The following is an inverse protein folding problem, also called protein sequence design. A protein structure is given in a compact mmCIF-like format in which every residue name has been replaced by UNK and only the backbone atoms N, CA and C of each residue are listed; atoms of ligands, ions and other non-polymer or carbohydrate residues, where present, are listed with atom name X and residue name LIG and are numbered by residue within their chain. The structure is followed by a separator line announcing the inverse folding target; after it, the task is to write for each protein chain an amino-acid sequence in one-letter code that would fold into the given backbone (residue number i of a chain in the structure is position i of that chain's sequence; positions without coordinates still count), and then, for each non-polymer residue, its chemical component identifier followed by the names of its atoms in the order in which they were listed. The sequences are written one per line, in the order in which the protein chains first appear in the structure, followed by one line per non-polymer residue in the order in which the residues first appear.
data_IF_002234321806
#
_entry.id   IF_002234321806
#
_cell.length_a   1.000
_cell.length_b   1.000
_cell.length_c   1.000
_cell.angle_alpha   90.00
_cell.angle_beta   90.00
_cell.angle_gamma   90.00
#
_symmetry.space_group_name_H-M   'P 1'
#
loop_
_entity.id
_entity.type
_entity.pdbx_description
1 polymer ?
#
# COMPACT_ATOMS: atom_id res chain seq x y z
N UNK A 1 29.51 4.26 -19.36
CA UNK A 1 28.15 5.12 -19.25
C UNK A 1 27.79 5.37 -18.33
N UNK A 2 28.62 7.08 -17.94
CA UNK A 2 27.86 7.44 -16.52
C UNK A 2 25.62 7.65 -16.52
N UNK A 3 25.46 7.28 -15.51
CA UNK A 3 23.60 7.25 -15.56
C UNK A 3 23.28 7.90 -15.57
N UNK A 4 22.25 8.35 -16.08
CA UNK A 4 21.74 9.67 -15.74
C UNK A 4 21.12 9.96 -14.88
N UNK A 5 20.97 11.12 -14.13
CA UNK A 5 20.79 11.51 -13.04
C UNK A 5 19.09 11.58 -12.89
N UNK A 6 18.33 11.03 -11.98
CA UNK A 6 16.86 10.48 -11.82
C UNK A 6 16.62 12.00 -10.92
N UNK A 7 15.65 13.18 -11.53
CA UNK A 7 15.16 13.93 -11.06
C UNK A 7 14.06 13.97 -10.03
N UNK A 8 14.59 13.92 -8.84
CA UNK A 8 13.03 13.40 -7.73
C UNK A 8 12.59 14.63 -7.20
N UNK A 9 10.88 14.96 -7.19
CA UNK A 9 9.81 15.52 -6.41
C UNK A 9 9.60 15.06 -5.26
N UNK A 10 9.52 15.34 -4.02
CA UNK A 10 8.60 14.68 -3.21
C UNK A 10 8.05 15.68 -2.58
N UNK A 11 6.23 14.86 -1.92
CA UNK A 11 5.35 15.50 -2.53
C UNK A 11 4.85 14.96 -0.66
N UNK A 12 5.07 16.22 0.51
CA UNK A 12 5.14 15.55 1.65
C UNK A 12 5.93 14.68 2.53
N UNK A 13 6.30 15.77 3.22
CA UNK A 13 7.96 15.02 3.76
C UNK A 13 7.89 14.54 5.45
N UNK A 14 6.71 15.05 5.75
CA UNK A 14 6.43 15.60 7.23
C UNK A 14 5.24 14.15 8.54
N UNK A 15 5.30 13.51 7.18
CA UNK A 15 4.15 12.33 7.46
C UNK A 15 4.91 10.83 7.20
N UNK A 16 4.27 10.05 6.43
CA UNK A 16 5.09 8.46 6.05
C UNK A 16 6.04 9.15 4.56
N UNK A 17 6.42 10.38 4.52
CA UNK A 17 7.28 10.50 3.60
C UNK A 17 8.42 11.46 3.88
N UNK A 18 8.33 10.98 5.32
CA UNK A 18 9.34 11.29 6.06
C UNK A 18 10.88 10.23 5.77
N UNK A 19 10.08 8.66 5.13
CA UNK A 19 10.88 7.69 5.08
C UNK A 19 11.71 8.05 3.55
N UNK A 20 11.12 8.71 3.09
CA UNK A 20 12.02 8.89 1.62
C UNK A 20 13.02 9.96 1.71
N UNK A 21 12.95 10.84 2.39
CA UNK A 21 13.89 12.00 2.70
C UNK A 21 15.01 11.40 3.49
N UNK A 22 14.62 10.92 4.07
CA UNK A 22 15.84 10.00 5.32
C UNK A 22 16.28 9.23 4.51
N UNK A 23 16.00 8.10 3.66
CA UNK A 23 16.52 6.97 3.04
C UNK A 23 17.65 7.63 1.60
N UNK A 24 17.14 9.22 1.48
CA UNK A 24 17.97 9.69 0.00
C UNK A 24 18.86 10.17 1.38
N UNK A 25 18.67 11.19 2.68
CA UNK A 25 19.89 11.62 3.11
C UNK A 25 20.59 10.49 4.01
N UNK A 26 20.72 9.80 4.13
CA UNK A 26 21.45 8.22 5.25
C UNK A 26 21.84 7.47 4.22
N UNK A 27 21.59 7.25 3.08
CA UNK A 27 22.40 6.44 1.92
C UNK A 27 22.72 6.86 0.70
N UNK A 28 23.90 6.47 0.18
CA UNK A 28 24.71 7.09 -0.98
C UNK A 28 23.81 6.49 -2.20
N UNK A 29 22.57 6.66 -2.59
CA UNK A 29 21.90 6.65 -3.31
C UNK A 29 22.39 7.13 -5.15
N UNK A 30 23.59 6.12 -5.84
CA UNK A 30 23.72 6.87 -6.99
C UNK A 30 22.67 7.22 -7.86
N UNK A 31 22.99 8.39 -8.73
CA UNK A 31 22.18 9.17 -10.11
C UNK A 31 21.20 9.33 -9.11
N UNK A 32 20.90 10.09 -8.03
CA UNK A 32 19.59 10.61 -8.09
C UNK A 32 19.92 11.84 -7.56
N UNK A 33 18.44 12.60 -7.77
CA UNK A 33 18.93 14.26 -7.45
C UNK A 33 17.39 14.88 -6.98
N UNK A 34 17.45 15.42 -5.26
CA UNK A 34 15.80 15.73 -5.43
C UNK A 34 16.10 17.15 -5.85
N UNK A 35 15.36 17.97 -6.41
CA UNK A 35 14.97 18.71 -7.70
C UNK A 35 14.12 19.98 -6.57
N UNK A 36 12.71 19.10 -5.95
CA UNK A 36 12.54 19.90 -5.42
C UNK A 36 11.24 19.27 -4.24
N UNK A 37 10.77 19.83 -3.23
CA UNK A 37 9.73 19.24 -2.46
C UNK A 37 8.87 20.43 -2.77
N UNK A 38 7.05 19.77 -1.99
CA UNK A 38 6.17 20.20 -2.15
C UNK A 38 5.94 19.55 -0.60
N UNK A 39 5.65 20.81 -0.28
CA UNK A 39 5.36 20.68 1.78
C UNK A 39 4.46 21.74 2.46
N UNK A 40 3.66 21.87 2.88
CA UNK A 40 2.87 22.78 3.66
C UNK A 40 3.13 23.26 5.50
N UNK A 41 3.57 22.17 5.79
CA UNK A 41 4.09 22.31 7.07
C UNK A 41 5.12 23.48 7.04
N UNK A 42 4.99 24.56 8.27
CA UNK A 42 5.92 25.33 8.26
C UNK A 42 7.21 24.83 8.95
N UNK A 43 8.77 25.46 8.54
CA UNK A 43 9.44 25.12 8.62
C UNK A 43 10.51 23.97 8.78
N UNK A 44 9.38 22.61 7.59
CA UNK A 44 9.96 22.08 6.89
C UNK A 44 11.32 21.32 6.86
N UNK A 45 11.86 23.02 6.19
CA UNK A 45 13.46 22.90 5.97
C UNK A 45 14.35 22.45 7.19
N UNK A 46 13.71 22.87 8.62
CA UNK A 46 14.80 22.75 9.86
C UNK A 46 14.84 21.47 10.17
N UNK A 47 13.90 20.39 9.78
CA UNK A 47 13.44 19.32 10.01
C UNK A 47 15.08 17.96 9.47
N UNK A 48 15.33 18.71 7.80
CA UNK A 48 16.12 17.97 7.47
C UNK A 48 17.39 18.57 7.09
N UNK A 49 18.51 18.53 7.04
CA UNK A 49 19.74 19.02 7.33
C UNK A 49 20.01 18.80 5.32
N UNK A 50 19.42 18.05 4.94
CA UNK A 50 20.14 17.87 3.45
C UNK A 50 19.38 19.04 2.90
N UNK A 51 18.04 19.36 3.09
CA UNK A 51 17.19 20.35 2.16
C UNK A 51 18.13 21.65 2.17
N UNK A 52 19.14 22.17 3.30
CA UNK A 52 19.51 23.36 3.47
C UNK A 52 21.44 23.40 2.95
N UNK A 53 21.82 21.76 2.72
CA UNK A 53 23.13 21.56 2.30
C UNK A 53 22.96 21.38 0.95
N UNK A 54 21.41 21.13 0.01
CA UNK A 54 21.99 20.84 -1.57
C UNK A 54 20.93 22.13 -2.22
N UNK A 55 20.82 23.08 -1.02
CA UNK A 55 19.55 24.18 -1.24
C UNK A 55 18.02 23.97 -2.06
N UNK A 56 17.67 22.70 -1.85
CA UNK A 56 16.65 22.26 -2.33
C UNK A 56 15.07 23.01 -1.93
N UNK A 57 14.82 23.57 -2.63
CA UNK A 57 13.63 24.93 -3.09
C UNK A 57 12.15 23.80 -2.69
N UNK A 58 11.43 24.40 -1.76
CA UNK A 58 10.30 23.90 -0.97
C UNK A 58 9.21 24.58 -1.51
N UNK A 59 8.40 24.36 -2.09
CA UNK A 59 6.93 24.84 -2.53
C UNK A 59 5.68 24.30 -1.67
N UNK A 60 4.67 25.07 -1.95
CA UNK A 60 3.18 24.95 -1.44
C UNK A 60 2.35 23.74 -2.58
N UNK A 61 2.28 23.81 -3.50
CA UNK A 61 1.86 23.02 -4.31
C UNK A 61 2.82 22.50 -5.73
N UNK A 62 2.22 21.42 -6.33
CA UNK A 62 3.11 20.68 -7.39
C UNK A 62 3.40 21.79 -8.58
N UNK A 63 1.94 22.29 -8.68
CA UNK A 63 1.65 23.50 -9.75
C UNK A 63 2.90 24.67 -9.99
N UNK A 64 3.11 24.69 -8.76
CA UNK A 64 4.41 25.74 -8.37
C UNK A 64 5.70 25.20 -8.84
N UNK A 65 5.59 24.12 -8.47
CA UNK A 65 7.40 23.51 -8.84
C UNK A 65 7.41 23.29 -10.35
N UNK A 66 6.27 22.91 -10.75
CA UNK A 66 6.38 22.48 -12.53
C UNK A 66 6.35 24.24 -13.14
N UNK A 67 6.03 24.89 -12.86
CA UNK A 67 6.08 26.74 -13.25
C UNK A 67 7.94 26.52 -13.43
N UNK A 68 8.79 26.11 -12.84
CA UNK A 68 10.10 26.27 -12.90
C UNK A 68 10.99 24.84 -13.04
N UNK A 69 10.87 24.13 -12.80
CA UNK A 69 11.52 22.87 -12.97
C UNK A 69 10.59 21.47 -13.62
N UNK A 70 11.53 20.47 -13.69
CA UNK A 70 10.54 19.30 -13.99
C UNK A 70 11.18 18.02 -13.17
N UNK A 71 10.43 17.19 -12.82
CA UNK A 71 11.22 15.57 -12.39
C UNK A 71 10.87 14.46 -13.00
N UNK A 72 11.69 13.58 -12.94
CA UNK A 72 11.60 12.65 -13.78
C UNK A 72 10.58 11.40 -13.02
N UNK A 73 10.92 11.70 -11.75
CA UNK A 73 9.97 10.48 -10.68
C UNK A 73 9.58 11.56 -9.33
N UNK A 74 7.79 11.84 -9.52
CA UNK A 74 7.41 12.38 -8.26
C UNK A 74 7.02 11.03 -7.42
N UNK A 75 7.07 11.42 -5.97
CA UNK A 75 6.79 10.92 -4.61
C UNK A 75 5.84 11.45 -4.60
N UNK A 76 4.93 10.94 -4.37
CA UNK A 76 3.35 11.12 -3.55
C UNK A 76 3.41 10.82 -2.10
N UNK A 77 3.44 11.36 -1.35
CA UNK A 77 3.10 10.85 -0.01
C UNK A 77 2.59 11.58 0.95
N UNK A 78 1.03 12.66 0.62
CA UNK A 78 0.61 13.69 1.17
C UNK A 78 -0.87 13.08 1.75
N UNK A 79 -1.64 13.85 2.42
CA UNK A 79 -3.00 13.23 3.15
C UNK A 79 -3.73 12.53 1.90
N UNK A 80 -4.46 11.00 1.92
CA UNK A 80 -5.14 10.52 1.16
C UNK A 80 -5.77 11.34 -0.36
N UNK A 81 -6.78 12.20 0.30
CA UNK A 81 -7.57 13.09 -0.34
C UNK A 81 -6.91 14.03 -1.61
N UNK A 82 -5.71 14.08 -1.17
CA UNK A 82 -4.54 15.08 -2.35
C UNK A 82 -3.99 14.49 -3.28
N UNK A 83 -3.94 12.95 -2.89
CA UNK A 83 -3.33 12.13 -3.95
C UNK A 83 -3.83 12.33 -5.66
N UNK A 84 -5.26 12.05 -5.54
CA UNK A 84 -5.90 12.33 -7.06
C UNK A 84 -4.96 13.57 -7.72
N UNK A 85 -5.27 14.20 -7.24
CA UNK A 85 -5.25 15.21 -7.82
C UNK A 85 -3.54 15.90 -8.43
N UNK A 86 -2.72 15.51 -7.24
CA UNK A 86 -1.23 15.29 -7.53
C UNK A 86 -0.86 14.64 -8.37
N UNK A 87 -0.92 13.28 -8.54
CA UNK A 87 -0.90 12.35 -9.34
C UNK A 87 -1.36 12.81 -10.81
N UNK A 88 -2.41 13.26 -10.94
CA UNK A 88 -2.74 13.90 -12.23
C UNK A 88 -1.54 15.40 -12.43
N UNK A 89 -1.44 15.91 -11.68
CA UNK A 89 -0.43 17.47 -12.08
C UNK A 89 0.62 16.51 -12.31
N UNK A 90 1.54 15.67 -11.61
CA UNK A 90 2.70 15.04 -12.21
C UNK A 90 2.77 14.64 -13.09
N UNK A 91 1.79 13.52 -13.59
CA UNK A 91 1.23 12.49 -14.78
C UNK A 91 1.64 14.23 -15.91
N UNK A 92 0.37 15.06 -15.79
CA UNK A 92 0.88 15.65 -17.17
C UNK A 92 1.59 16.42 -17.35
N UNK A 93 2.26 17.38 -16.35
CA UNK A 93 3.60 17.56 -16.49
C UNK A 93 5.27 16.96 -16.81
N UNK A 94 5.18 15.08 -17.28
CA UNK A 94 5.67 14.41 -17.68
C UNK A 94 6.53 13.81 -16.71
N UNK A 95 6.42 14.04 -15.31
CA UNK A 95 6.57 13.14 -14.35
C UNK A 95 6.00 11.06 -14.01
N UNK A 96 6.84 10.60 -13.86
CA UNK A 96 5.93 9.32 -13.30
C UNK A 96 6.10 9.36 -12.06
N UNK A 97 5.31 8.66 -11.36
CA UNK A 97 4.90 8.74 -10.04
C UNK A 97 4.73 7.45 -9.29
N UNK A 98 5.88 7.80 -8.12
CA UNK A 98 5.10 6.65 -7.10
C UNK A 98 4.24 7.01 -5.78
N UNK A 99 3.41 6.85 -5.65
CA UNK A 99 2.36 7.30 -4.76
C UNK A 99 2.29 6.22 -3.31
N UNK A 100 2.07 6.69 -2.46
CA UNK A 100 1.52 5.77 -1.15
C UNK A 100 0.20 5.36 -1.39
N UNK A 101 -0.33 4.76 -0.91
CA UNK A 101 -1.26 3.68 -0.54
C UNK A 101 -2.60 4.32 0.43
N UNK A 102 -3.85 4.42 0.45
CA UNK A 102 -4.32 3.75 -1.20
C UNK A 102 -3.93 5.18 -2.75
N UNK A 103 -3.99 4.42 -3.12
CA UNK A 103 -3.74 5.46 -4.93
C UNK A 103 -4.67 6.77 -4.70
N UNK A 104 -5.88 7.08 -4.48
CA UNK A 104 -6.64 7.89 -4.05
C UNK A 104 -8.04 7.44 -3.26
N UNK A 105 -9.00 8.36 -3.51
CA UNK A 105 -10.07 7.66 -2.59
C UNK A 105 -11.15 7.39 -3.01
N UNK A 106 -11.25 6.81 -4.43
CA UNK A 106 -12.40 6.31 -5.28
C UNK A 106 -12.05 5.34 -7.00
N UNK A 107 -12.66 4.21 -6.87
CA UNK A 107 -12.73 3.88 -8.09
C UNK A 107 -12.81 4.37 -9.20
N UNK A 108 -13.46 5.17 -9.58
CA UNK A 108 -13.70 6.33 -10.88
C UNK A 108 -12.54 6.48 -10.51
N UNK A 109 -11.54 7.35 -9.83
CA UNK A 109 -10.91 7.99 -9.67
C UNK A 109 -9.64 7.58 -10.11
N UNK A 110 -9.47 5.95 -10.00
CA UNK A 110 -8.45 4.67 -10.03
C UNK A 110 -8.33 4.70 -11.29
N UNK A 111 -9.83 4.55 -11.88
CA UNK A 111 -9.77 4.34 -13.11
C UNK A 111 -9.50 5.56 -14.31
N UNK A 112 -9.62 6.18 -14.62
CA UNK A 112 -9.14 7.74 -14.52
C UNK A 112 -7.82 8.08 -15.02
N UNK A 113 -6.97 7.45 -13.62
CA UNK A 113 -5.37 7.34 -13.48
C UNK A 113 -4.99 6.80 -14.14
N UNK A 114 -5.53 5.48 -14.41
CA UNK A 114 -5.43 3.92 -15.54
C UNK A 114 -5.21 4.82 -16.71
N UNK A 115 -6.04 5.42 -17.44
CA UNK A 115 -6.42 5.58 -18.38
C UNK A 115 -5.43 6.89 -18.81
N UNK A 116 -4.91 7.94 -17.84
CA UNK A 116 -4.22 9.05 -17.65
C UNK A 116 -2.72 8.45 -17.94
N UNK A 117 -2.21 7.31 -17.76
CA UNK A 117 -1.44 6.68 -17.43
C UNK A 117 -0.81 6.28 -19.40
N UNK A 118 -1.74 5.67 -19.81
CA UNK A 118 -2.09 5.08 -21.18
C UNK A 118 -1.75 6.68 -21.88
N UNK A 119 -2.10 7.75 -21.73
CA UNK A 119 -2.18 8.87 -22.31
C UNK A 119 -1.03 9.77 -22.72
N UNK A 120 -0.25 9.83 -21.02
CA UNK A 120 1.10 10.45 -20.74
C UNK A 120 2.36 9.66 -21.50
N UNK A 121 1.76 7.94 -21.11
CA UNK A 121 3.22 7.23 -21.27
C UNK A 121 3.67 7.04 -20.10
N UNK A 122 2.83 7.57 -18.82
CA UNK A 122 3.97 7.84 -17.67
C UNK A 122 3.47 6.29 -17.11
N UNK A 123 4.16 6.10 -15.76
CA UNK A 123 3.76 5.15 -15.28
C UNK A 123 3.56 5.94 -13.54
N UNK A 124 2.34 4.67 -12.96
CA UNK A 124 2.04 5.14 -11.53
C UNK A 124 1.88 3.79 -10.78
N UNK A 125 3.07 3.66 -9.65
CA UNK A 125 3.60 3.06 -8.87
C UNK A 125 2.97 2.89 -7.10
N UNK A 126 2.17 1.82 -7.13
CA UNK A 126 1.59 2.37 -5.81
C UNK A 126 2.04 1.64 -4.39
N UNK A 127 1.60 2.42 -3.40
CA UNK A 127 3.00 2.01 -2.58
C UNK A 127 2.62 0.81 -1.49
N UNK A 128 1.72 -0.22 -1.98
CA UNK A 128 1.72 -1.45 -0.98
C UNK A 128 2.76 -2.01 -1.41
N UNK A 129 3.50 -1.88 0.13
CA UNK A 129 5.11 -2.25 0.17
C UNK A 129 5.10 -3.90 0.07
N UNK A 130 4.18 -4.74 0.48
CA UNK A 130 4.52 -5.98 0.43
C UNK A 130 4.50 -6.78 -1.32
N UNK A 131 3.56 -6.05 -2.21
CA UNK A 131 4.07 -6.36 -3.75
C UNK A 131 5.47 -6.62 -4.35
N UNK A 132 6.33 -5.55 -3.54
CA UNK A 132 7.32 -5.27 -4.07
C UNK A 132 8.70 -6.22 -3.76
N UNK A 133 7.84 -6.59 -2.13
CA UNK A 133 9.30 -7.79 -1.67
C UNK A 133 9.14 -8.87 -2.26
N UNK A 134 10.48 -9.28 -2.18
CA UNK A 134 11.41 -10.21 -3.04
C UNK A 134 10.77 -11.94 -3.31
N UNK A 135 10.25 -12.44 -1.50
CA UNK A 135 9.58 -13.12 -1.70
C UNK A 135 8.24 -13.33 -1.74
N UNK A 136 7.58 -12.36 -1.88
CA UNK A 136 6.15 -12.40 -2.29
C UNK A 136 6.07 -12.45 -3.79
N UNK A 137 7.18 -11.33 -4.59
CA UNK A 137 7.43 -12.00 -6.29
C UNK A 137 7.50 -13.62 -6.07
N UNK A 138 8.27 -13.91 -5.93
CA UNK A 138 8.56 -15.47 -6.03
C UNK A 138 7.54 -16.40 -5.76
N UNK A 139 6.79 -16.28 -4.78
CA UNK A 139 5.69 -17.04 -4.55
C UNK A 139 4.75 -16.58 -5.57
N UNK A 140 4.32 -15.22 -5.80
CA UNK A 140 3.28 -14.92 -6.80
C UNK A 140 3.87 -15.59 -8.44
N UNK A 141 4.90 -15.48 -8.50
CA UNK A 141 5.27 -16.41 -9.66
C UNK A 141 5.61 -18.28 -9.98
N UNK A 142 5.40 -18.40 -8.89
CA UNK A 142 5.18 -19.65 -8.40
C UNK A 142 4.10 -20.15 -8.47
N UNK A 143 2.96 -19.48 -8.02
CA UNK A 143 1.46 -19.60 -8.38
C UNK A 143 0.82 -19.22 -9.57
N UNK A 144 1.62 -18.29 -10.40
CA UNK A 144 1.45 -18.09 -12.00
C UNK A 144 1.96 -19.28 -12.61
N UNK A 145 3.06 -20.01 -12.18
CA UNK A 145 3.59 -20.85 -12.96
C UNK A 145 2.94 -22.66 -12.78
N UNK A 146 1.45 -22.45 -12.37
CA UNK A 146 0.91 -23.40 -11.72
C UNK A 146 1.58 -24.72 -10.70
N UNK A 147 2.93 -24.04 -9.91
CA UNK A 147 3.61 -25.24 -9.05
C UNK A 147 2.64 -25.82 -8.17
N UNK A 148 1.47 -24.92 -7.49
CA UNK A 148 0.79 -25.51 -6.33
C UNK A 148 -0.85 -25.93 -7.26
N UNK A 149 -1.30 -26.04 -8.51
CA UNK A 149 -2.29 -26.40 -8.47
C UNK A 149 -3.40 -24.93 -8.50
N UNK A 150 -4.64 -24.82 -9.08
CA UNK A 150 -5.47 -24.03 -8.86
C UNK A 150 -5.70 -23.72 -7.43
N UNK A 151 -5.61 -22.11 -6.78
CA UNK A 151 -6.56 -21.89 -5.36
C UNK A 151 -7.74 -22.14 -5.17
N UNK A 152 -7.49 -22.62 -4.25
CA UNK A 152 -9.12 -22.90 -3.55
C UNK A 152 -9.56 -21.73 -2.11
N UNK A 153 -8.64 -21.43 -1.60
CA UNK A 153 -9.36 -20.01 -0.78
C UNK A 153 -7.56 -19.77 -0.40
N UNK A 154 -8.33 -18.13 0.06
CA UNK A 154 -7.19 -17.49 0.86
C UNK A 154 -7.96 -17.25 2.19
N UNK A 155 -7.03 -16.80 3.30
CA UNK A 155 -7.61 -16.23 4.64
C UNK A 155 -6.31 -15.56 5.27
N UNK A 156 -6.83 -14.51 5.98
CA UNK A 156 -5.53 -13.63 7.04
C UNK A 156 -6.18 -12.76 7.97
N UNK A 157 -5.62 -12.70 8.66
CA UNK A 157 -6.01 -11.92 10.17
C UNK A 157 -4.56 -11.05 10.08
N UNK A 158 -4.81 -10.38 10.50
CA UNK A 158 -3.56 -8.84 11.16
C UNK A 158 -4.61 -7.84 11.94
N UNK A 159 -4.42 -7.70 13.02
CA UNK A 159 -4.56 -6.51 13.66
C UNK A 159 -3.41 -6.24 14.91
N UNK A 160 -3.84 -4.50 14.82
CA UNK A 160 -3.04 -3.84 15.72
C UNK A 160 -3.51 -2.67 16.57
N UNK A 161 -2.90 -2.73 17.87
CA UNK A 161 -4.36 -1.60 19.00
C UNK A 161 -3.49 -0.60 18.67
N UNK A 162 -5.01 0.04 18.38
CA UNK A 162 -4.62 1.77 18.12
C UNK A 162 -5.53 2.26 19.43
N UNK A 163 -5.25 2.95 19.81
CA UNK A 163 -6.06 4.04 21.32
C UNK A 163 -5.64 5.81 20.43
N UNK A 164 -6.80 6.36 21.03
CA UNK A 164 -6.96 7.96 21.12
C UNK A 164 -6.01 8.66 20.77
N UNK A 165 -4.60 8.21 21.15
CA UNK A 165 -3.55 9.21 20.46
C UNK A 165 -3.11 9.03 18.79
N UNK A 166 -3.42 7.59 18.54
CA UNK A 166 -3.42 7.29 17.11
C UNK A 166 -4.58 8.16 16.30
N UNK A 167 -5.57 8.05 16.51
CA UNK A 167 -6.29 8.66 15.86
C UNK A 167 -6.34 10.18 16.44
N UNK A 168 -6.02 10.95 16.74
CA UNK A 168 -5.69 12.38 17.29
C UNK A 168 -4.54 12.42 16.63
N UNK A 169 -3.71 11.76 16.03
CA UNK A 169 -2.50 12.44 15.24
C UNK A 169 -2.41 13.40 14.18
N UNK A 170 -3.71 13.08 13.59
CA UNK A 170 -3.98 14.15 12.37
C UNK A 170 -6.08 14.62 12.31
N UNK A 171 -6.10 15.36 11.51
CA UNK A 171 -7.53 15.31 10.76
C UNK A 171 -8.22 14.90 10.02
N UNK A 172 -7.88 13.67 9.60
CA UNK A 172 -8.40 12.47 8.85
C UNK A 172 -8.48 10.99 9.07
N UNK A 173 -7.94 10.83 10.51
CA UNK A 173 -7.95 9.53 11.10
C UNK A 173 -8.62 8.99 11.74
N UNK A 174 -9.16 8.27 10.99
CA UNK A 174 -10.68 7.13 11.76
C UNK A 174 -11.32 8.16 11.33
N UNK A 175 -11.60 9.04 10.19
CA UNK A 175 -13.13 9.28 9.52
C UNK A 175 -13.05 9.24 8.27
N UNK A 176 -14.90 9.22 7.71
CA UNK A 176 -14.94 8.85 7.04
C UNK A 176 -14.86 9.94 5.52
N UNK A 177 -15.38 11.15 6.03
CA UNK A 177 -14.97 11.87 4.98
C UNK A 177 -14.16 13.18 5.66
N UNK A 178 -13.17 13.63 4.96
CA UNK A 178 -12.44 15.44 4.94
C UNK A 178 -12.78 16.20 3.98
N UNK A 179 -13.54 17.11 4.84
CA UNK A 179 -13.79 18.28 3.80
C UNK A 179 -14.62 18.09 2.00
N UNK A 180 -15.97 17.45 2.87
CA UNK A 180 -16.28 16.98 1.42
C UNK A 180 -15.34 15.41 0.50
N UNK A 181 -14.63 14.78 0.87
CA UNK A 181 -13.45 13.99 0.01
C UNK A 181 -14.01 12.59 1.10
N UNK A 182 -14.45 11.70 0.77
CA UNK A 182 -14.75 10.22 1.45
C UNK A 182 -12.98 9.41 1.60
N UNK A 183 -12.53 9.93 2.62
CA UNK A 183 -10.68 9.04 3.21
C UNK A 183 -11.35 7.88 3.82
N UNK A 184 -12.44 7.10 4.16
CA UNK A 184 -12.83 5.97 4.54
C UNK A 184 -11.48 5.63 5.61
N UNK A 185 -10.76 6.26 6.38
CA UNK A 185 -10.14 5.86 6.96
C UNK A 185 -10.49 5.12 8.05
N UNK A 186 -9.90 3.80 8.12
CA UNK A 186 -9.60 2.17 9.06
C UNK A 186 -8.77 1.67 8.63
N UNK A 187 -8.53 0.54 9.66
CA UNK A 187 -7.75 -0.82 10.17
C UNK A 187 -7.91 -1.37 8.68
N UNK A 188 -8.97 -1.49 7.57
CA UNK A 188 -8.69 -2.00 6.47
C UNK A 188 -8.19 -1.40 5.53
N UNK A 189 -8.34 0.18 5.59
CA UNK A 189 -8.43 0.91 4.43
C UNK A 189 -6.72 1.39 4.77
N UNK A 190 -6.04 1.78 5.96
CA UNK A 190 -4.99 2.03 6.23
C UNK A 190 -3.52 1.55 7.05
N UNK A 191 -3.86 0.83 8.08
CA UNK A 191 -2.92 0.52 8.63
C UNK A 191 -2.44 -1.21 8.52
N UNK A 192 -3.66 -2.02 8.18
CA UNK A 192 -4.11 -3.23 7.83
C UNK A 192 -4.04 -3.42 6.62
N UNK A 193 -4.03 -2.63 5.59
CA UNK A 193 -4.16 -2.85 4.32
C UNK A 193 -3.82 -3.60 3.28
N UNK A 194 -2.50 -4.01 3.90
CA UNK A 194 -1.45 -4.65 2.90
C UNK A 194 -2.16 -6.05 2.79
N UNK A 195 -2.75 -6.58 4.19
CA UNK A 195 -2.79 -8.24 3.64
C UNK A 195 -3.91 -8.68 2.91
N UNK A 196 -5.12 -7.95 3.04
CA UNK A 196 -6.24 -8.19 1.87
C UNK A 196 -5.58 -7.92 0.52
N UNK A 197 -4.90 -6.45 0.10
CA UNK A 197 -4.38 -6.16 -0.95
C UNK A 197 -3.16 -7.67 -1.58
N UNK A 198 -2.78 -7.94 -0.61
CA UNK A 198 -1.68 -9.14 -1.09
C UNK A 198 -2.43 -10.40 -1.44
N UNK A 199 -3.55 -11.21 -0.82
CA UNK A 199 -4.54 -12.33 -1.49
C UNK A 199 -4.86 -11.66 -2.75
N UNK A 200 -5.21 -10.38 -2.88
CA UNK A 200 -5.69 -10.29 -4.39
C UNK A 200 -4.46 -10.19 -5.41
N UNK A 201 -3.19 -9.51 -5.09
CA UNK A 201 -2.17 -9.49 -5.70
C UNK A 201 -1.74 -11.02 -6.07
N UNK A 202 -1.44 -11.63 -5.19
CA UNK A 202 -0.75 -13.32 -5.43
C UNK A 202 -2.09 -14.10 -6.27
N UNK A 203 -3.46 -13.62 -6.05
CA UNK A 203 -3.99 -14.31 -7.39
C UNK A 203 -4.01 -13.66 -8.65
N UNK A 204 -3.51 -12.58 -8.87
CA UNK A 204 -3.37 -11.68 -10.00
C UNK A 204 -3.03 -12.88 -11.20
N UNK A 205 -3.39 -12.70 -12.47
CA UNK A 205 -3.01 -13.01 -13.40
C UNK A 205 -1.74 -12.78 -13.97
N UNK A 206 -1.41 -11.77 -13.71
CA UNK A 206 0.09 -11.38 -13.93
C UNK A 206 1.01 -10.67 -13.24
N UNK A 207 2.21 -10.59 -13.19
CA UNK A 207 2.85 -9.52 -12.26
C UNK A 207 2.53 -8.43 -11.46
N UNK A 208 2.17 -7.56 -12.91
CA UNK A 208 1.84 -6.37 -12.57
C UNK A 208 -0.13 -5.92 -12.48
N UNK A 209 -0.70 -7.44 -12.05
CA UNK A 209 -2.22 -7.38 -12.34
C UNK A 209 -2.58 -7.86 -10.55
N UNK A 210 -3.60 -7.09 -10.29
CA UNK A 210 -4.56 -8.18 -9.00
C UNK A 210 -5.87 -8.50 -9.46
N UNK A 211 -6.28 -9.98 -8.65
CA UNK A 211 -7.70 -10.58 -9.28
C UNK A 211 -8.77 -9.12 -8.95
N UNK A 212 -9.51 -9.24 -9.70
CA UNK A 212 -10.88 -8.77 -10.00
C UNK A 212 -11.54 -9.72 -8.84
N UNK A 213 -12.34 -8.75 -7.71
CA UNK A 213 -13.51 -9.27 -7.11
C UNK A 213 -15.05 -9.21 -7.87
N UNK A 214 -15.17 -10.23 -7.38
CA UNK A 214 -17.18 -10.68 -7.66
C UNK A 214 -17.92 -9.81 -7.02
N UNK A 215 -17.65 -10.35 -5.32
CA UNK A 215 -18.77 -9.90 -4.58
C UNK A 215 -17.12 -9.44 -3.37
N UNK A 216 -18.03 -9.05 -2.24
CA UNK A 216 -17.77 -8.14 -1.14
C UNK A 216 -19.10 -8.31 0.02
N UNK A 217 -18.60 -8.91 1.25
CA UNK A 217 -19.50 -9.03 2.11
C UNK A 217 -18.79 -8.59 3.49
N UNK A 218 -19.12 -8.26 4.16
CA UNK A 218 -18.35 -7.59 5.57
C UNK A 218 -19.27 -6.90 6.75
N UNK A 219 -18.57 -7.23 8.13
CA UNK A 219 -19.41 -7.10 9.05
C UNK A 219 -18.39 -5.63 10.12
N UNK A 220 -18.71 -4.71 9.46
CA UNK A 220 -18.07 -3.35 10.16
C UNK A 220 -18.42 -2.88 11.59
N UNK A 221 -17.26 -3.27 12.49
CA UNK A 221 -17.54 -2.98 13.91
C UNK A 221 -16.53 -1.81 14.56
N UNK A 222 -17.25 -1.10 15.41
CA UNK A 222 -16.91 0.07 16.30
C UNK A 222 -16.95 -0.30 17.40
N UNK A 223 -15.71 -0.32 18.67
CA UNK A 223 -15.10 -0.73 19.86
C UNK A 223 -14.94 0.78 20.19
N UNK A 224 -14.40 1.74 19.73
CA UNK A 224 -13.67 2.96 20.46
C UNK A 224 -15.06 4.03 19.89
N UNK A 225 -15.62 4.90 20.98
CA UNK A 225 -16.47 5.49 20.63
C UNK A 225 -15.69 6.79 20.05
N UNK A 226 -14.66 7.43 20.20
CA UNK A 226 -13.85 8.49 19.54
C UNK A 226 -13.85 8.33 17.90
N UNK A 227 -13.94 6.58 17.52
CA UNK A 227 -13.56 6.85 16.11
C UNK A 227 -15.00 7.38 15.21
N UNK A 228 -14.43 7.85 14.28
CA UNK A 228 -16.19 8.23 13.24
C UNK A 228 -16.66 6.30 12.46
N UNK A 229 -15.88 6.02 11.95
CA UNK A 229 -15.65 4.84 10.97
C UNK A 229 -14.89 4.04 12.07
N UNK A 230 -15.69 2.83 11.12
CA UNK A 230 -14.99 1.19 11.82
C UNK A 230 -13.15 1.01 12.28
N UNK A 231 -13.57 0.59 14.02
CA UNK A 231 -12.01 0.28 13.89
C UNK A 231 -11.72 -1.63 13.79
N UNK A 232 -12.91 -2.37 13.54
CA UNK A 232 -12.67 -3.62 13.43
C UNK A 232 -13.71 -4.36 12.35
N UNK A 233 -13.29 -5.39 11.74
CA UNK A 233 -14.08 -5.70 10.56
C UNK A 233 -13.65 -7.27 10.09
N UNK A 234 -14.88 -7.60 9.64
CA UNK A 234 -14.38 -9.16 8.88
C UNK A 234 -14.88 -9.02 7.37
N UNK A 235 -14.05 -9.43 6.54
CA UNK A 235 -14.22 -9.57 5.37
C UNK A 235 -14.69 -10.64 4.84
N UNK A 236 -15.73 -10.63 4.21
CA UNK A 236 -15.86 -12.18 2.82
C UNK A 236 -16.19 -11.82 1.41
N UNK A 237 -14.70 -12.01 0.68
CA UNK A 237 -14.68 -11.53 -0.55
C UNK A 237 -14.64 -12.75 -2.11
N UNK A 238 -15.02 -13.39 -2.66
CA UNK A 238 -15.09 -13.89 -4.15
C UNK A 238 -13.83 -13.17 -5.22
N UNK A 239 -12.93 -13.61 -5.89
CA UNK A 239 -12.64 -13.09 -6.65
C UNK A 239 -13.43 -13.69 -8.18
N UNK A 240 -13.34 -12.82 -8.98
CA UNK A 240 -14.12 -13.31 -10.52
C UNK A 240 -14.07 -14.75 -10.83
N UNK A 241 -12.87 -15.44 -10.82
CA UNK A 241 -12.33 -16.84 -10.59
C UNK A 241 -13.21 -17.77 -9.66
N UNK A 242 -13.66 -16.92 -8.94
CA UNK A 242 -14.61 -17.94 -7.88
C UNK A 242 -13.70 -18.18 -6.45
N UNK A 243 -12.48 -17.83 -6.41
CA UNK A 243 -11.62 -17.95 -5.03
C UNK A 243 -12.04 -17.39 -3.71
N UNK A 244 -12.27 -17.54 -2.89
CA UNK A 244 -12.54 -17.30 -1.60
C UNK A 244 -11.87 -17.09 -0.96
N UNK A 245 -11.81 -15.42 -0.32
CA UNK A 245 -10.82 -14.60 0.30
C UNK A 245 -12.23 -14.30 1.85
N UNK A 246 -11.01 -14.52 2.95
CA UNK A 246 -11.59 -13.72 3.98
C UNK A 246 -10.59 -13.42 5.39
N UNK A 247 -10.51 -11.91 5.04
CA UNK A 247 -9.85 -11.46 6.37
C UNK A 247 -10.24 -10.64 7.47
N UNK A 248 -9.48 -10.96 7.99
CA UNK A 248 -9.72 -9.85 9.84
C UNK A 248 -9.39 -9.15 10.25
N UNK A 249 -9.50 -8.00 10.35
CA UNK A 249 -8.45 -6.92 11.27
C UNK A 249 -8.98 -5.81 12.11
N UNK A 250 -8.53 -5.46 13.26
CA UNK A 250 -8.64 -4.12 13.59
C UNK A 250 -7.77 -3.56 14.42
N UNK A 251 -8.29 -2.36 15.34
CA UNK A 251 -7.57 -2.22 16.12
C UNK A 251 -7.89 -1.80 17.74
N UNK A 252 -9.32 -2.54 17.66
CA UNK A 252 -9.80 -2.57 19.08
C UNK A 252 -9.32 -3.99 19.35
N UNK A 253 -8.28 -4.08 20.30
CA UNK A 253 -7.93 -5.63 20.29
C UNK A 253 -6.95 -5.69 21.58
N UNK A 254 -6.65 -6.03 22.48
CA UNK A 254 -6.21 -6.40 23.64
C UNK A 254 -4.51 -6.20 23.47
N UNK A 255 -4.78 -7.16 22.87
CA UNK A 255 -3.09 -7.48 22.63
C UNK A 255 -2.09 -6.24 21.53
N UNK A 256 -0.87 -5.57 21.95
CA UNK A 256 -0.38 -4.76 21.25
C UNK A 256 -0.43 -5.22 19.49
N UNK A 257 -0.59 -6.16 19.12
CA UNK A 257 -0.34 -6.95 18.04
C UNK A 257 -1.04 -8.00 17.56
N UNK A 258 -1.83 -8.79 16.55
CA UNK A 258 -2.53 -10.03 16.61
C UNK A 258 -1.76 -10.40 14.77
N UNK A 259 -1.53 -11.57 14.52
CA UNK A 259 -0.92 -11.33 13.23
C UNK A 259 0.19 -10.37 12.78
N UNK A 260 0.59 -10.77 11.58
CA UNK A 260 -0.03 -11.14 10.48
C UNK A 260 0.08 -12.90 10.62
N UNK A 261 -1.08 -12.91 10.08
CA UNK A 261 -1.36 -14.79 9.86
C UNK A 261 -2.33 -14.55 9.00
N UNK A 262 -1.76 -15.82 7.87
CA UNK A 262 -2.21 -16.23 6.78
C UNK A 262 -1.70 -17.60 6.53
N UNK A 263 -3.19 -18.49 5.56
CA UNK A 263 -3.44 -19.90 4.98
C UNK A 263 -4.04 -19.67 3.91
N UNK A 264 -3.08 -19.98 2.49
CA UNK A 264 -3.57 -19.70 1.05
C UNK A 264 -3.65 -21.47 0.99
N UNK A 265 -4.46 -21.96 0.59
CA UNK A 265 -4.64 -23.21 0.28
C UNK A 265 -5.14 -23.29 -1.17
N UNK A 266 -4.33 -23.99 -1.89
CA UNK A 266 -4.27 -25.00 -3.53
C UNK A 266 -4.42 -26.39 -3.11
N UNK A 267 -4.67 -26.49 -4.67
CA UNK A 267 -4.85 -27.85 -5.01
C UNK A 267 -3.80 -29.18 -4.54
N UNK A 268 -2.68 -28.68 -4.73
CA UNK A 268 -1.18 -29.66 -4.20
C UNK A 268 -0.66 -29.10 -2.69
N UNK A 269 -1.27 -28.53 -1.78
CA UNK A 269 -0.56 -27.46 -0.81
C UNK A 269 -1.15 -26.58 -0.49
N UNK A 270 -0.52 -25.96 0.70
CA UNK A 270 -1.19 -24.50 1.21
C UNK A 270 0.28 -23.71 1.65
N UNK A 271 -0.16 -22.43 1.49
CA UNK A 271 1.00 -21.78 1.74
C UNK A 271 0.70 -20.84 2.98
N UNK A 272 1.25 -20.67 4.61
CA UNK A 272 1.31 -20.18 5.51
C UNK A 272 2.18 -19.24 5.53
N UNK A 273 1.37 -18.37 6.69
CA UNK A 273 2.47 -16.98 7.35
C UNK A 273 2.32 -16.75 8.37
N UNK A 274 3.15 -16.69 9.10
CA UNK A 274 2.94 -16.64 10.72
C UNK A 274 2.48 -17.96 11.79
N UNK A 275 2.92 -18.94 10.55
CA UNK A 275 2.02 -20.27 11.41
C UNK A 275 3.42 -20.74 12.19
N UNK A 276 2.83 -21.10 13.66
CA UNK A 276 3.62 -21.92 14.56
C UNK A 276 3.75 -23.23 14.17
N UNK A 277 5.43 -23.65 14.14
CA UNK A 277 5.45 -25.24 13.62
C UNK A 277 6.44 -25.88 14.56
N UNK A 278 6.08 -25.06 15.99
CA UNK A 278 6.82 -25.50 17.35
C UNK A 278 8.01 -25.37 17.72
N UNK A 279 8.39 -23.80 17.68
CA UNK A 279 9.59 -22.92 17.68
C UNK A 279 9.29 -21.41 17.38
N UNK A 280 7.81 -21.19 17.64
CA UNK A 280 6.99 -19.84 17.45
C UNK A 280 6.76 -19.51 16.31
N UNK A 281 5.64 -18.59 15.78
CA UNK A 281 5.45 -18.34 14.51
C UNK A 281 6.06 -17.57 13.54
N UNK A 282 6.28 -17.93 12.22
CA UNK A 282 7.61 -17.70 11.34
C UNK A 282 6.87 -16.38 10.66
N UNK A 283 7.59 -15.69 10.69
CA UNK A 283 6.98 -13.91 10.07
C UNK A 283 7.74 -14.46 8.39
N UNK A 284 7.13 -15.55 8.12
CA UNK A 284 7.50 -15.90 6.65
C UNK A 284 6.80 -16.46 5.72
N UNK A 285 6.76 -16.64 4.58
CA UNK A 285 5.94 -17.39 3.84
C UNK A 285 6.70 -18.94 3.75
N UNK A 286 5.91 -19.69 3.47
CA UNK A 286 6.25 -21.26 4.04
C UNK A 286 5.18 -22.12 2.79
N UNK A 287 5.30 -22.69 1.81
CA UNK A 287 4.43 -23.72 1.50
C UNK A 287 4.75 -25.18 1.83
N UNK A 288 3.90 -25.52 2.12
CA UNK A 288 3.46 -27.58 2.63
C UNK A 288 2.77 -27.94 1.79
N UNK A 289 3.35 -28.92 1.08
CA UNK A 289 2.59 -29.60 0.11
C UNK A 289 2.15 -30.83 0.55
N UNK A 290 0.82 -31.30 0.34
CA UNK A 290 0.47 -32.62 0.93
C UNK A 290 1.11 -33.56 0.72
N UNK A 291 2.11 -33.41 -0.20
CA UNK A 291 3.27 -34.85 -0.11
C UNK A 291 4.83 -34.82 0.80
N UNK A 292 4.37 -33.71 1.53
CA UNK A 292 5.40 -33.30 2.43
C UNK A 292 6.42 -32.35 2.25
N UNK A 293 6.43 -31.77 0.84
CA UNK A 293 6.73 -30.98 -0.09
C UNK A 293 7.15 -29.75 0.34
N UNK A 294 8.68 -28.82 1.07
CA UNK A 294 8.33 -27.66 1.78
C UNK A 294 9.26 -26.39 1.12
N UNK A 295 8.53 -25.92 0.82
CA UNK A 295 9.36 -24.29 0.16
C UNK A 295 9.31 -23.08 1.25
N UNK A 296 10.72 -22.57 1.56
CA UNK A 296 10.51 -21.44 2.67
C UNK A 296 10.96 -20.23 1.22
N UNK A 297 10.43 -19.31 1.68
CA UNK A 297 10.36 -17.84 0.89
C UNK A 297 11.05 -17.03 1.61
N UNK A 298 11.34 -17.58 3.39
CA UNK A 298 12.01 -16.94 3.98
C UNK A 298 12.94 -16.91 3.66
N UNK A 299 14.23 -17.53 2.98
CA UNK A 299 15.23 -17.67 2.51
C UNK A 299 15.65 -16.50 1.37
N UNK A 300 14.26 -16.15 0.40
CA UNK A 300 14.74 -15.24 -0.08
C UNK A 300 15.21 -13.74 0.32
N UNK A 301 16.02 -13.42 -0.01
CA UNK A 301 16.16 -11.56 0.49
C UNK A 301 14.79 -10.82 0.53
N UNK A 302 14.39 -10.11 1.20
CA UNK A 302 12.69 -9.20 1.04
C UNK A 302 13.06 -8.13 0.27
N UNK A 303 14.33 -7.45 0.25
CA UNK A 303 15.13 -6.01 -0.57
C UNK A 303 14.90 -5.48 0.37
N UNK A 304 15.23 -4.01 0.36
CA UNK A 304 14.81 -3.09 0.95
C UNK A 304 13.44 -2.71 1.51
N UNK A 305 13.76 -1.95 2.96
CA UNK A 305 12.41 -1.90 3.64
C UNK A 305 11.58 -0.77 2.86
N UNK A 306 12.18 0.46 1.68
CA UNK A 306 11.63 1.07 0.36
C UNK A 306 12.02 0.64 -0.53
N UNK A 307 11.54 -0.90 -0.78
CA UNK A 307 12.38 -1.35 -2.29
C UNK A 307 11.51 -0.79 -3.47
N UNK A 308 10.05 -0.42 -2.74
CA UNK A 308 9.02 0.46 -3.97
C UNK A 308 9.43 1.67 -4.61
N UNK A 309 10.51 2.25 -3.43
CA UNK A 309 11.45 3.34 -4.22
C UNK A 309 12.31 3.32 -5.24
N UNK A 310 12.81 2.19 -4.55
CA UNK A 310 14.66 1.43 -5.69
C UNK A 310 13.73 1.46 -7.19
N UNK A 311 12.85 0.64 -6.86
CA UNK A 311 12.16 -0.24 -8.13
C UNK A 311 11.46 1.06 -9.25
N UNK A 312 10.75 2.23 -8.39
CA UNK A 312 10.59 2.90 -9.31
C UNK A 312 11.35 4.03 -9.98
N UNK A 313 12.93 4.22 -9.07
CA UNK A 313 14.06 4.55 -9.53
C UNK A 313 14.37 4.17 -11.10
N UNK A 314 14.48 2.82 -10.70
CA UNK A 314 14.84 1.21 -11.50
C UNK A 314 14.20 1.66 -12.96
N UNK A 315 12.73 1.56 -12.58
CA UNK A 315 11.87 1.64 -13.97
C UNK A 315 11.68 2.76 -14.66
N UNK A 316 12.29 4.32 -13.91
CA UNK A 316 12.36 5.17 -14.40
C UNK A 316 13.39 5.35 -15.60
N UNK A 317 14.69 4.41 -14.95
CA UNK A 317 15.88 4.21 -15.83
C UNK A 317 15.77 3.05 -17.05
N UNK A 318 15.16 2.37 -16.75
CA UNK A 318 14.95 1.29 -17.90
C UNK A 318 13.62 0.97 -18.98
N UNK A 319 12.42 2.02 -18.29
CA UNK A 319 11.29 2.68 -18.82
C UNK A 319 10.51 1.16 -18.37
N UNK A 320 10.93 0.15 -17.38
CA UNK A 320 9.97 -1.16 -17.53
C UNK A 320 8.87 -0.44 -16.00
N UNK A 321 7.75 -1.44 -16.23
CA UNK A 321 6.57 -0.79 -15.62
C UNK A 321 6.46 -1.04 -14.52
N UNK A 322 6.63 -0.74 -12.95
CA UNK A 322 6.45 -1.10 -12.12
C UNK A 322 5.33 -2.02 -11.55
N UNK A 323 5.54 -3.11 -10.93
CA UNK A 323 4.82 -4.73 -10.58
C UNK A 323 3.53 -4.04 -9.66
N UNK A 324 3.29 -2.89 -8.79
CA UNK A 324 2.74 -2.34 -8.12
C UNK A 324 1.80 -1.63 -9.14
N UNK A 325 0.96 -1.63 -10.00
CA UNK A 325 -0.11 -0.66 -10.86
C UNK A 325 -0.95 -0.16 -10.30
N UNK A 326 -1.60 0.83 -11.12
CA UNK A 326 -3.50 1.48 -10.37
C UNK A 326 -4.38 0.27 -10.28
N UNK A 327 -4.25 -0.66 -11.35
CA UNK A 327 -4.73 -1.82 -11.06
C UNK A 327 -4.67 -2.49 -10.13
N UNK A 328 -3.49 -3.05 -9.71
CA UNK A 328 -3.17 -4.00 -8.52
C UNK A 328 -4.11 -3.39 -7.11
N UNK A 329 -4.46 -2.19 -7.46
CA UNK A 329 -4.93 -1.02 -6.02
C UNK A 329 -6.44 -1.08 -6.04
N UNK A 330 -6.90 -1.30 -7.40
CA UNK A 330 -8.41 -1.50 -7.65
C UNK A 330 -9.51 -2.55 -7.01
N UNK A 331 -8.99 -3.84 -6.89
CA UNK A 331 -9.95 -4.64 -6.17
C UNK A 331 -10.06 -4.09 -4.60
N UNK A 332 -8.90 -3.62 -4.29
CA UNK A 332 -8.94 -2.92 -2.55
C UNK A 332 -10.05 -1.53 -2.04
N UNK A 333 -9.80 -0.73 -3.35
CA UNK A 333 -10.58 0.22 -3.68
C UNK A 333 -12.18 -0.26 -3.48
N UNK A 334 -12.18 -1.28 -4.44
CA UNK A 334 -13.99 -1.94 -4.37
C UNK A 334 -14.05 -2.10 -3.31
N UNK A 335 -13.45 -3.04 -2.85
CA UNK A 335 -13.96 -3.19 -1.13
C UNK A 335 -13.88 -2.12 -0.51
N UNK A 336 -13.25 -1.27 -0.20
CA UNK A 336 -13.30 -0.38 0.71
C UNK A 336 -14.77 0.48 0.20
N UNK A 337 -15.30 1.05 -0.65
CA UNK A 337 -15.89 1.50 -1.10
C UNK A 337 -17.71 0.94 -1.03
N UNK A 338 -17.64 -0.65 -1.12
CA UNK A 338 -18.98 -1.79 -0.57
C UNK A 338 -19.00 -1.45 1.07
N UNK A 339 -17.61 -1.99 1.14
CA UNK A 339 -18.07 -1.45 2.95
C UNK A 339 -18.25 -0.22 3.53
N UNK A 340 -17.76 0.88 2.78
CA UNK A 340 -18.26 2.10 2.85
C UNK A 340 -20.04 2.43 3.35
N UNK A 341 -20.38 1.83 2.73
CA UNK A 341 -22.30 1.74 2.28
C UNK A 341 -22.94 0.40 3.19
N UNK A 342 -22.30 0.03 4.15
CA UNK A 342 -22.61 -0.69 5.16
C UNK A 342 -22.70 0.25 6.47
N UNK A 343 -23.73 -0.85 7.15
CA UNK A 343 -24.14 -0.39 8.48
C UNK A 343 -22.88 -0.32 9.84
N UNK A 344 -22.64 0.63 10.35
CA UNK A 344 -20.98 0.49 11.22
C UNK A 344 -21.80 -0.34 13.07
N UNK A 345 -21.91 -1.48 13.13
CA UNK A 345 -22.74 -1.57 14.27
C UNK A 345 -21.42 -1.25 15.73
N UNK A 346 -21.96 -0.64 16.49
CA UNK A 346 -21.41 -0.15 17.94
C UNK A 346 -21.32 -1.32 18.57
N UNK A 347 -20.35 -1.61 19.15
CA UNK A 347 -20.07 -2.56 20.45
C UNK A 347 -19.72 -2.35 21.62
N UNK A 348 -20.74 -2.34 22.84
CA UNK A 348 -21.14 -1.22 24.00
C UNK A 348 -19.70 -1.83 24.77
N UNK A 349 -19.24 -0.55 25.96
CA UNK A 349 -18.44 -0.72 26.38
C UNK A 349 -18.25 -2.02 27.27
N UNK A 350 -19.36 -2.85 27.75
CA UNK A 350 -18.87 -4.06 28.28
C UNK A 350 -18.85 -4.99 27.76
N UNK A 351 -18.60 -4.97 26.59
CA UNK A 351 -18.21 -6.26 25.55
C UNK A 351 -16.47 -5.84 24.92
N UNK A 352 -15.90 -4.74 25.98
CA UNK A 352 -14.85 -4.55 25.95
C UNK A 352 -13.56 -4.91 26.28
N UNK A 353 -13.88 -5.11 27.57
CA UNK A 353 -13.34 -6.19 28.48
C UNK A 353 -11.84 -7.13 27.84
#
# INVERSE_FOLDING_TARGET
MEQAVVKILLLGICGYGSNYIKEISERDIPGIKIEGICEVVPNAADLYPIIKEQNIPIYQTPEDFYKEHTADLAVVSTPIHLHYSQIVTCLTHGSNVLTEKPVCTSVEGARKLEQLEKETGKFISVGYQLNYSRDVLALKQDILGDRFGKPIYMKALHAMRRGDKYYARNSWAGHIDVKGCAVNDSPFNNACAHQFQVMTFLLGESLERAAELADVQADPYKGNPNVENFDTITVQAHTVSGVPLWYGTGHAIVDKKLGPIAEYRFEKGTVYFGKDFGSGPIAEYVYIGDTGERIDYGRIPKGERLQKFYDAIEAVRTGKHPVCTVQCAIPHLEAVEKIAKLPIVSIPAEGVE
#
